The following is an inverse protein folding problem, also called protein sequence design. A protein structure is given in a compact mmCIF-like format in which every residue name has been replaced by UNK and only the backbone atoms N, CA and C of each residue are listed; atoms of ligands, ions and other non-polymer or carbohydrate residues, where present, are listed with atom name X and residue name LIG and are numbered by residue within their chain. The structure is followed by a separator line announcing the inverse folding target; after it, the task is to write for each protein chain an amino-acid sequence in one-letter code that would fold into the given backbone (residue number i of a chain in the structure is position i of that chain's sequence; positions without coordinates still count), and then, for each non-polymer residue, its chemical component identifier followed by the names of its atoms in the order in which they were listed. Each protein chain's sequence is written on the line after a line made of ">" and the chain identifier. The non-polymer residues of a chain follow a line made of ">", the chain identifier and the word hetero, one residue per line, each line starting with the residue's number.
data_IF_591817346099
#
_entry.id   IF_591817346099
#
_cell.length_a   1.000
_cell.length_b   1.000
_cell.length_c   1.000
_cell.angle_alpha   90.00
_cell.angle_beta   90.00
_cell.angle_gamma   90.00
#
_symmetry.space_group_name_H-M   'P 1'
#
loop_
_entity.id
_entity.type
_entity.pdbx_description
1 polymer ?
#
# COMPACT_ATOMS: atom_id res chain seq x y z
N UNK A 1 29.12 6.40 -11.88
CA UNK A 1 28.50 7.31 -12.83
C UNK A 1 27.19 8.14 -11.71
N UNK A 2 27.27 9.22 -12.21
CA UNK A 2 26.46 10.38 -11.47
C UNK A 2 25.24 10.18 -12.52
N UNK A 3 23.84 10.07 -12.62
CA UNK A 3 22.32 10.14 -12.76
C UNK A 3 22.27 11.11 -12.71
N UNK A 4 22.32 12.28 -13.27
CA UNK A 4 21.96 13.53 -13.53
C UNK A 4 20.35 13.18 -13.90
N UNK A 5 19.06 13.91 -12.97
CA UNK A 5 18.18 13.90 -12.83
C UNK A 5 17.82 14.55 -13.83
N UNK A 6 17.17 14.36 -14.86
CA UNK A 6 16.74 14.94 -15.89
C UNK A 6 15.69 16.27 -15.80
N UNK A 7 15.78 17.76 -16.03
CA UNK A 7 15.50 19.01 -15.68
C UNK A 7 14.19 18.92 -15.68
N UNK A 8 13.76 18.28 -16.68
CA UNK A 8 12.04 18.24 -16.73
C UNK A 8 11.10 17.55 -15.14
N UNK A 9 12.02 17.13 -14.48
CA UNK A 9 11.46 16.55 -13.29
C UNK A 9 11.68 17.57 -11.80
N UNK A 10 12.57 18.48 -12.45
CA UNK A 10 12.03 19.77 -11.27
C UNK A 10 11.08 20.72 -11.70
N UNK A 11 10.26 20.52 -12.72
CA UNK A 11 8.80 21.80 -13.15
C UNK A 11 8.01 20.51 -13.44
N UNK A 12 7.89 19.83 -12.71
CA UNK A 12 6.60 18.90 -12.34
C UNK A 12 5.46 20.11 -11.30
N UNK A 13 4.72 20.78 -12.14
CA UNK A 13 3.35 20.96 -11.26
C UNK A 13 3.63 20.55 -9.92
N UNK A 14 3.53 21.39 -8.63
CA UNK A 14 3.22 20.76 -7.20
C UNK A 14 1.63 19.92 -7.38
N UNK A 15 1.72 18.30 -8.21
CA UNK A 15 0.80 18.21 -7.98
C UNK A 15 0.43 17.90 -6.25
N UNK A 16 -0.64 18.32 -6.27
CA UNK A 16 -1.28 18.34 -4.53
C UNK A 16 -0.48 16.73 -4.37
N UNK A 17 -0.03 16.17 -3.01
CA UNK A 17 0.66 15.02 -2.93
C UNK A 17 -0.45 14.02 -2.21
N UNK A 18 -1.32 14.96 -1.90
CA UNK A 18 -2.95 14.04 -1.83
C UNK A 18 -3.45 13.06 -2.68
N UNK A 19 -3.58 14.33 -3.66
CA UNK A 19 -4.66 13.91 -5.09
C UNK A 19 -3.63 12.61 -5.70
N UNK A 20 -2.16 12.46 -5.75
CA UNK A 20 -1.86 10.83 -6.36
C UNK A 20 -1.89 10.16 -5.12
N UNK A 21 -1.56 10.35 -3.56
CA UNK A 21 -2.03 9.20 -2.19
C UNK A 21 -3.40 8.94 -2.75
N UNK A 22 -4.70 9.33 -2.91
CA UNK A 22 -5.96 9.27 -3.61
C UNK A 22 -6.10 8.34 -4.67
N UNK A 23 -5.43 8.80 -5.83
CA UNK A 23 -5.62 8.09 -7.06
C UNK A 23 -4.55 6.87 -6.62
N UNK A 24 -3.68 6.86 -6.30
CA UNK A 24 -3.01 5.27 -5.77
C UNK A 24 -4.10 4.34 -4.73
N UNK A 25 -4.68 4.88 -3.83
CA UNK A 25 -5.77 4.38 -3.50
C UNK A 25 -7.01 3.84 -4.28
N UNK A 26 -7.60 4.59 -4.96
CA UNK A 26 -8.68 4.19 -6.19
C UNK A 26 -7.90 3.28 -7.05
N UNK A 27 -6.28 3.37 -7.63
CA UNK A 27 -6.13 2.47 -8.62
C UNK A 27 -6.49 1.01 -7.68
N UNK A 28 -6.15 0.54 -6.55
CA UNK A 28 -6.49 -0.39 -5.72
C UNK A 28 -8.49 -0.71 -5.70
N UNK A 29 -8.71 0.29 -5.24
CA UNK A 29 -10.27 -0.08 -5.73
C UNK A 29 -10.41 -0.66 -6.87
N UNK A 30 -10.05 -0.14 -7.86
CA UNK A 30 -10.05 -0.72 -9.02
C UNK A 30 -10.04 -2.06 -9.45
N UNK A 31 -8.72 -2.08 -9.27
CA UNK A 31 -8.08 -4.20 -9.10
C UNK A 31 -9.20 -4.89 -8.62
N UNK A 32 -9.87 -4.22 -7.07
CA UNK A 32 -10.36 -5.10 -6.73
C UNK A 32 -12.35 -5.10 -7.36
N UNK A 33 -12.67 -4.38 -7.55
CA UNK A 33 -13.73 -4.44 -8.43
C UNK A 33 -14.10 -5.19 -9.37
N UNK A 34 -12.95 -5.16 -10.19
CA UNK A 34 -12.36 -6.17 -11.56
C UNK A 34 -12.41 -8.08 -10.79
N UNK A 35 -11.27 -7.61 -9.44
CA UNK A 35 -11.56 -8.97 -8.70
C UNK A 35 -12.99 -9.72 -8.36
N UNK A 36 -13.67 -8.84 -7.85
CA UNK A 36 -15.08 -8.88 -7.43
C UNK A 36 -16.14 -9.58 -8.44
N UNK A 37 -15.72 -9.00 -9.90
CA UNK A 37 -16.67 -9.38 -10.32
C UNK A 37 -16.10 -10.08 -11.46
N UNK A 38 -14.66 -10.59 -11.59
CA UNK A 38 -14.99 -12.23 -11.64
C UNK A 38 -15.23 -13.44 -11.16
N UNK A 39 -14.82 -12.67 -9.41
CA UNK A 39 -15.71 -13.89 -8.43
C UNK A 39 -16.77 -14.05 -8.34
N UNK A 40 -17.94 -12.95 -8.81
CA UNK A 40 -19.19 -13.38 -9.15
C UNK A 40 -19.30 -13.63 -9.97
N UNK A 41 -18.97 -13.65 -11.98
CA UNK A 41 -19.00 -14.33 -12.43
C UNK A 41 -18.87 -16.18 -12.36
N UNK A 42 -17.91 -16.30 -11.72
CA UNK A 42 -17.48 -17.55 -11.27
C UNK A 42 -18.47 -18.31 -10.32
N UNK A 43 -18.73 -17.82 -9.64
CA UNK A 43 -19.88 -17.93 -8.62
C UNK A 43 -21.46 -18.29 -9.69
N UNK A 44 -21.11 -17.82 -10.52
CA UNK A 44 -22.70 -18.02 -11.53
C UNK A 44 -22.41 -19.16 -12.38
N UNK A 45 -21.41 -19.61 -12.53
CA UNK A 45 -20.59 -20.48 -13.97
C UNK A 45 -20.86 -20.36 -14.86
N UNK A 46 -20.85 -18.79 -15.14
CA UNK A 46 -20.83 -17.80 -16.29
C UNK A 46 -19.54 -17.72 -16.79
N UNK A 47 -18.02 -18.09 -16.32
CA UNK A 47 -16.93 -17.89 -17.09
C UNK A 47 -15.73 -19.05 -15.64
N UNK A 48 -14.80 -19.44 -16.37
CA UNK A 48 -13.81 -20.06 -15.54
C UNK A 48 -12.78 -18.92 -15.40
N UNK A 49 -11.99 -19.15 -14.09
CA UNK A 49 -11.36 -18.00 -13.36
C UNK A 49 -10.13 -18.16 -14.42
N UNK A 50 -9.37 -16.93 -14.92
CA UNK A 50 -8.27 -17.44 -15.53
C UNK A 50 -7.38 -16.76 -14.34
N UNK A 51 -6.30 -17.98 -14.06
CA UNK A 51 -5.53 -17.84 -12.62
C UNK A 51 -4.58 -16.62 -13.16
N UNK A 52 -4.30 -16.71 -14.22
CA UNK A 52 -3.18 -15.27 -15.26
C UNK A 52 -3.41 -14.22 -14.57
N UNK A 53 -4.91 -14.16 -15.26
CA UNK A 53 -5.77 -12.79 -15.17
C UNK A 53 -6.23 -12.16 -13.55
N UNK A 54 -6.04 -13.27 -12.79
CA UNK A 54 -6.58 -13.31 -11.50
C UNK A 54 -5.37 -12.31 -10.52
N UNK A 55 -4.35 -13.21 -11.29
CA UNK A 55 -3.02 -12.69 -10.33
C UNK A 55 -2.47 -11.25 -10.53
N UNK A 56 -2.44 -11.19 -12.11
CA UNK A 56 -2.28 -9.96 -12.55
C UNK A 56 -3.05 -8.72 -11.97
N UNK A 57 -4.43 -9.03 -11.46
CA UNK A 57 -5.43 -8.23 -10.93
C UNK A 57 -4.81 -8.15 -9.59
N UNK A 58 -4.59 -8.83 -8.95
CA UNK A 58 -4.17 -9.24 -6.98
C UNK A 58 -2.72 -8.45 -7.66
N UNK A 59 -1.78 -8.48 -8.19
CA UNK A 59 -0.42 -7.96 -8.13
C UNK A 59 -0.53 -6.79 -7.97
N UNK A 60 -1.66 -5.86 -9.17
CA UNK A 60 -1.97 -4.38 -9.09
C UNK A 60 -2.45 -4.41 -7.77
N UNK A 61 -3.36 -4.27 -7.31
CA UNK A 61 -3.54 -4.09 -6.01
C UNK A 61 -3.12 -3.86 -4.88
N UNK A 62 -1.60 -4.56 -4.85
CA UNK A 62 -1.37 -5.17 -3.90
C UNK A 62 0.37 -3.62 -4.21
N UNK A 63 0.33 -3.46 -5.84
CA UNK A 63 1.54 -2.71 -6.18
C UNK A 63 0.86 -0.94 -5.79
N UNK A 64 -0.47 -0.98 -5.76
CA UNK A 64 -0.88 0.59 -5.90
C UNK A 64 -1.00 0.67 -4.48
N UNK A 65 -1.44 -0.08 -3.43
CA UNK A 65 -1.18 -0.20 -1.77
C UNK A 65 0.05 0.33 -1.61
N UNK A 66 0.96 -0.23 -2.11
CA UNK A 66 2.22 -0.07 -1.06
C UNK A 66 2.70 1.37 -2.34
N UNK A 67 2.65 1.19 -3.31
CA UNK A 67 2.88 3.05 -3.82
C UNK A 67 2.19 3.90 -3.24
N UNK A 68 0.65 4.01 -2.42
CA UNK A 68 -0.13 5.11 -1.86
C UNK A 68 1.18 4.84 -0.34
N UNK A 69 1.51 4.07 -0.07
CA UNK A 69 2.38 4.63 1.46
C UNK A 69 3.84 5.02 0.54
N UNK A 70 4.64 5.00 -0.14
CA UNK A 70 5.74 5.31 -0.48
C UNK A 70 5.16 6.56 -1.38
N UNK A 71 4.07 7.19 -1.21
CA UNK A 71 3.60 8.66 -1.76
C UNK A 71 3.23 9.66 -0.64
N UNK A 72 2.76 8.44 0.69
CA UNK A 72 2.71 9.10 1.74
C UNK A 72 3.84 9.51 2.62
N UNK A 73 5.53 8.79 2.64
CA UNK A 73 6.68 9.14 3.28
C UNK A 73 7.01 10.06 2.08
N UNK A 74 6.75 10.39 0.84
CA UNK A 74 7.38 11.27 -0.04
C UNK A 74 6.65 12.81 0.56
N UNK A 75 5.28 12.74 0.87
CA UNK A 75 4.53 13.85 1.27
C UNK A 75 5.06 14.27 2.57
N UNK A 76 4.97 13.18 3.27
CA UNK A 76 5.87 13.95 4.73
C UNK A 76 7.16 14.44 4.61
N UNK A 77 7.75 13.81 4.14
CA UNK A 77 9.09 14.35 3.16
C UNK A 77 9.40 15.68 3.04
N UNK A 78 8.41 16.06 2.04
CA UNK A 78 8.02 17.37 1.79
C UNK A 78 7.74 18.47 2.68
N UNK A 79 6.55 18.06 3.20
CA UNK A 79 5.88 18.52 4.23
C UNK A 79 6.97 19.18 5.61
N UNK A 80 7.54 18.40 6.20
CA UNK A 80 8.39 18.80 7.48
C UNK A 80 9.80 18.71 6.87
N UNK A 81 10.31 18.53 5.57
CA UNK A 81 11.85 18.78 5.21
C UNK A 81 12.44 18.03 5.83
N UNK A 82 12.48 16.88 6.31
CA UNK A 82 13.36 15.61 6.62
C UNK A 82 14.44 15.61 6.24
N UNK A 83 15.67 15.73 7.27
CA UNK A 83 16.80 15.42 7.49
C UNK A 83 17.54 13.97 8.11
N UNK A 84 18.07 13.31 7.69
CA UNK A 84 19.08 11.71 8.30
C UNK A 84 20.22 12.28 8.28
N UNK A 85 21.06 11.63 9.56
CA UNK A 85 22.19 11.69 9.66
C UNK A 85 22.97 11.10 8.66
N UNK A 86 23.99 11.54 8.00
CA UNK A 86 25.11 10.63 7.13
C UNK A 86 25.86 9.60 8.03
N UNK A 87 25.81 8.35 7.73
CA UNK A 87 26.63 7.71 8.27
C UNK A 87 28.20 8.16 7.68
N UNK A 88 28.27 8.49 7.12
CA UNK A 88 29.63 8.65 6.75
C UNK A 88 30.61 10.21 7.11
N UNK A 89 29.42 11.17 6.72
CA UNK A 89 30.03 12.58 7.66
C UNK A 89 29.31 12.97 8.93
N UNK A 90 28.86 12.21 9.87
CA UNK A 90 27.37 12.60 11.09
C UNK A 90 27.28 13.81 10.98
N UNK A 91 27.22 14.15 9.86
CA UNK A 91 26.06 15.51 9.51
C UNK A 91 24.54 15.03 8.89
N UNK A 92 23.87 15.66 9.43
CA UNK A 92 22.43 15.95 8.97
C UNK A 92 22.19 16.90 7.93
N UNK A 93 21.65 15.31 6.62
CA UNK A 93 21.19 16.19 5.36
C UNK A 93 20.27 15.32 4.77
N UNK A 94 19.66 16.84 4.22
CA UNK A 94 18.07 16.57 3.40
C UNK A 94 17.84 14.95 2.90
N UNK A 95 16.60 14.74 2.90
CA UNK A 95 16.43 13.22 2.44
C UNK A 95 15.87 13.86 0.61
N UNK A 96 16.66 13.87 -0.37
CA UNK A 96 16.22 13.81 -1.65
C UNK A 96 14.85 12.68 -1.95
N UNK A 97 13.91 13.31 -2.61
CA UNK A 97 12.52 13.17 -3.24
C UNK A 97 13.23 11.42 -3.90
N UNK A 98 13.64 10.97 -4.85
CA UNK A 98 14.28 10.38 -5.50
C UNK A 98 14.89 8.96 -4.39
N UNK A 99 14.93 9.61 -2.90
CA UNK A 99 16.25 8.30 -1.85
C UNK A 99 15.16 8.73 -1.37
N UNK A 100 13.58 9.00 -0.50
CA UNK A 100 12.69 8.58 0.41
C UNK A 100 12.09 7.46 0.40
N UNK A 101 12.23 6.71 1.03
CA UNK A 101 12.61 5.44 2.13
C UNK A 101 12.11 5.19 3.34
N UNK A 102 11.33 4.33 3.37
CA UNK A 102 10.54 4.02 5.29
C UNK A 102 12.04 4.16 6.27
N UNK A 103 13.11 3.24 6.20
CA UNK A 103 14.44 3.25 6.52
C UNK A 103 15.37 4.54 7.15
N UNK A 104 15.30 5.77 6.06
CA UNK A 104 15.48 6.95 5.88
C UNK A 104 14.47 8.15 7.15
N UNK A 105 13.52 7.80 6.40
CA UNK A 105 12.00 8.35 7.20
C UNK A 105 12.26 7.88 8.76
N UNK A 106 12.06 6.55 9.03
CA UNK A 106 11.77 6.59 10.52
C UNK A 106 13.55 6.87 11.62
N UNK A 107 14.01 7.04 10.77
CA UNK A 107 15.34 8.01 11.41
C UNK A 107 15.59 9.72 11.62
N UNK A 108 14.79 9.84 10.68
CA UNK A 108 14.83 11.25 10.21
C UNK A 108 14.04 11.98 11.24
N UNK A 109 14.60 13.72 11.56
CA UNK A 109 14.06 14.57 12.39
C UNK A 109 13.21 15.64 11.03
N UNK A 110 12.82 16.13 12.02
CA UNK A 110 11.82 17.03 10.88
C UNK A 110 12.88 18.54 11.18
N UNK A 111 12.73 19.34 9.61
CA UNK A 111 13.11 20.97 9.57
C UNK A 111 12.11 21.84 10.58
N UNK A 112 10.64 21.58 9.98
CA UNK A 112 9.55 22.41 9.82
C UNK A 112 8.55 21.45 10.75
N UNK A 113 8.07 22.41 12.26
CA UNK A 113 7.13 21.78 12.63
C UNK A 113 7.85 20.43 13.83
N UNK A 114 8.52 20.68 14.23
CA UNK A 114 9.29 19.04 14.79
C UNK A 114 8.34 18.50 15.72
N UNK A 115 7.59 19.05 16.73
CA UNK A 115 6.78 18.78 17.31
C UNK A 115 5.71 17.92 16.69
N UNK A 116 5.17 18.49 15.51
CA UNK A 116 3.93 17.50 14.81
C UNK A 116 4.08 16.77 14.68
N UNK A 117 6.13 16.62 13.72
CA UNK A 117 6.50 15.23 13.32
C UNK A 117 6.36 14.25 14.03
N UNK A 118 6.87 14.32 15.40
CA UNK A 118 7.12 13.39 16.40
C UNK A 118 5.50 12.59 16.39
N UNK A 119 4.52 13.12 16.54
CA UNK A 119 3.15 12.70 16.63
C UNK A 119 3.27 11.89 15.01
N UNK A 120 3.17 12.58 13.91
CA UNK A 120 3.30 12.16 12.64
C UNK A 120 4.46 10.89 12.66
N UNK A 121 5.48 10.70 13.08
CA UNK A 121 6.45 9.79 13.17
C UNK A 121 5.99 8.54 14.22
N UNK A 122 5.34 8.91 15.15
CA UNK A 122 4.61 8.14 15.98
C UNK A 122 3.76 7.03 15.51
N UNK A 123 2.93 8.03 14.55
CA UNK A 123 1.46 7.00 13.77
C UNK A 123 2.06 6.27 12.90
N UNK A 124 3.18 6.52 12.10
CA UNK A 124 3.52 5.76 10.64
C UNK A 124 4.45 4.79 11.24
N UNK A 125 5.34 4.61 12.35
CA UNK A 125 5.67 4.08 13.18
C UNK A 125 4.40 2.55 13.31
N UNK A 126 3.68 3.24 14.32
CA UNK A 126 2.52 2.06 14.34
C UNK A 126 1.71 1.01 13.19
N UNK A 127 1.56 1.95 12.24
CA UNK A 127 1.21 1.58 10.65
C UNK A 127 2.12 0.72 9.95
N UNK A 128 3.33 0.79 10.80
CA UNK A 128 4.07 -0.09 9.47
C UNK A 128 4.42 -1.28 10.51
N UNK A 129 4.45 -1.45 11.58
CA UNK A 129 4.56 -2.04 12.59
C UNK A 129 3.02 -3.19 12.81
N UNK A 130 1.94 -2.73 11.96
CA UNK A 130 0.50 -3.33 11.93
C UNK A 130 0.75 -4.65 11.01
N UNK A 131 -0.29 -5.76 11.62
CA UNK A 131 -0.44 -6.67 10.81
C UNK A 131 -0.25 -6.60 9.62
N UNK A 132 -1.83 -5.77 9.47
CA UNK A 132 -2.35 -5.98 8.22
C UNK A 132 -1.07 -5.37 7.48
N UNK A 133 -0.73 -4.08 7.26
CA UNK A 133 0.67 -3.40 6.99
C UNK A 133 1.49 -4.52 6.44
N UNK A 134 2.07 -5.61 7.28
CA UNK A 134 2.52 -6.37 7.25
C UNK A 134 2.47 -7.42 6.16
N UNK A 135 1.30 -8.10 6.13
CA UNK A 135 0.19 -8.31 5.04
C UNK A 135 0.84 -7.93 3.98
N UNK A 136 0.05 -6.93 3.31
CA UNK A 136 -0.01 -6.04 2.37
C UNK A 136 1.75 -5.91 1.92
N UNK A 137 2.61 -5.67 2.57
CA UNK A 137 4.35 -5.81 1.89
C UNK A 137 4.26 -6.81 1.69
N UNK A 138 4.23 -7.71 2.45
CA UNK A 138 4.62 -9.09 2.35
C UNK A 138 3.86 -10.02 0.86
N UNK A 139 2.54 -9.65 0.87
CA UNK A 139 1.71 -9.82 -0.64
C UNK A 139 2.54 -9.61 -1.79
N UNK A 140 2.87 -8.06 -2.04
CA UNK A 140 3.45 -7.32 -2.69
C UNK A 140 4.76 -7.87 -2.94
N UNK A 141 5.83 -8.20 -2.02
CA UNK A 141 6.73 -8.76 -2.00
C UNK A 141 6.73 -10.22 -2.82
N UNK A 142 6.13 -10.78 -2.21
CA UNK A 142 5.45 -12.43 -3.51
C UNK A 142 5.05 -12.09 -4.50
N UNK A 143 4.18 -11.28 -4.75
CA UNK A 143 3.51 -10.57 -6.18
C UNK A 143 5.34 -10.29 -6.66
N UNK A 144 6.11 -10.38 -6.67
CA UNK A 144 7.41 -9.69 -7.58
C UNK A 144 8.53 -11.11 -7.73
N UNK A 145 8.18 -11.78 -6.89
CA UNK A 145 9.08 -13.44 -7.11
C UNK A 145 7.99 -14.57 -8.25
N UNK A 146 6.90 -15.01 -7.66
CA UNK A 146 6.04 -15.31 -8.04
C UNK A 146 4.58 -15.40 -8.23
N UNK A 147 3.87 -16.33 -8.86
CA UNK A 147 2.08 -16.35 -9.03
C UNK A 147 2.02 -16.82 -7.18
N UNK A 148 0.80 -16.11 -7.03
CA UNK A 148 -0.04 -15.96 -5.89
C UNK A 148 -0.57 -17.52 -6.10
N UNK A 149 -0.18 -18.43 -5.44
CA UNK A 149 -1.14 -19.31 -4.63
C UNK A 149 -2.38 -18.99 -4.41
N UNK A 150 -3.25 -19.49 -5.16
CA UNK A 150 -4.92 -19.63 -5.07
C UNK A 150 -5.64 -20.93 -4.71
N UNK A 151 -6.14 -21.24 -3.65
CA UNK A 151 -7.20 -21.25 -3.04
C UNK A 151 -8.51 -21.77 -3.33
N UNK A 152 -9.43 -22.75 -3.99
CA UNK A 152 -10.48 -22.59 -3.83
C UNK A 152 -11.48 -23.19 -2.99
N UNK A 153 -12.08 -22.73 -2.13
CA UNK A 153 -12.98 -23.06 -1.17
C UNK A 153 -14.10 -23.30 -1.20
N UNK A 154 -15.13 -24.24 -0.78
CA UNK A 154 -16.55 -24.26 -0.79
C UNK A 154 -16.83 -24.43 0.91
N UNK A 155 -17.53 -23.28 0.98
CA UNK A 155 -18.17 -23.00 2.49
C UNK A 155 -20.08 -23.19 2.61
N UNK A 156 -20.13 -24.13 3.18
CA UNK A 156 -21.74 -24.72 3.44
C UNK A 156 -22.29 -24.05 4.75
N UNK A 157 -22.89 -23.06 4.57
CA UNK A 157 -23.89 -22.56 5.84
C UNK A 157 -24.55 -23.72 6.11
N UNK A 158 -25.20 -23.39 7.45
CA UNK A 158 -26.04 -24.21 8.25
C UNK A 158 -27.44 -24.90 7.48
N UNK A 159 -27.95 -24.38 6.44
CA UNK A 159 -28.85 -24.59 5.58
C UNK A 159 -27.97 -25.36 3.93
N UNK A 160 -26.76 -26.18 3.66
CA UNK A 160 -26.93 -26.72 3.04
C UNK A 160 -26.75 -26.05 1.80
N UNK A 161 -26.35 -24.31 1.75
CA UNK A 161 -26.03 -24.30 0.74
C UNK A 161 -24.52 -23.55 0.31
N UNK A 162 -24.03 -24.19 -0.51
CA UNK A 162 -22.33 -23.96 -0.82
C UNK A 162 -21.80 -23.00 -1.09
N UNK A 163 -21.07 -22.00 -0.80
CA UNK A 163 -20.81 -20.92 -1.10
C UNK A 163 -19.41 -21.30 -1.75
N UNK A 164 -18.81 -20.80 -2.92
CA UNK A 164 -17.26 -20.71 -3.42
C UNK A 164 -16.53 -19.82 -3.09
N UNK A 165 -15.45 -19.56 -2.64
CA UNK A 165 -14.29 -18.40 -3.00
C UNK A 165 -12.67 -19.00 -2.56
N UNK A 166 -12.35 -17.79 -2.85
CA UNK A 166 -10.98 -17.70 -3.70
C UNK A 166 -10.09 -16.80 -2.49
N UNK A 167 -8.89 -17.58 -1.74
CA UNK A 167 -8.39 -17.29 -0.99
C UNK A 167 -6.55 -17.18 -1.32
N UNK A 168 -6.19 -16.07 -0.60
CA UNK A 168 -4.43 -16.21 -1.20
C UNK A 168 -4.01 -17.36 -0.07
N UNK A 169 -3.09 -18.43 -0.73
CA UNK A 169 -2.60 -19.23 0.51
C UNK A 169 -1.96 -18.07 1.64
N UNK A 170 -1.37 -18.99 2.39
CA UNK A 170 -1.04 -18.26 3.39
C UNK A 170 -0.31 -19.28 4.37
N UNK A 171 1.13 -19.52 4.99
CA UNK A 171 1.48 -20.54 5.53
C UNK A 171 0.97 -19.94 6.91
N UNK A 172 0.12 -21.20 7.63
CA UNK A 172 -0.12 -21.38 9.05
C UNK A 172 -1.45 -20.57 9.57
N UNK A 173 -2.06 -19.93 8.36
CA UNK A 173 -3.37 -18.72 8.75
C UNK A 173 -4.58 -19.30 8.01
N UNK A 174 -5.79 -19.07 8.43
CA UNK A 174 -6.84 -18.95 8.36
C UNK A 174 -7.00 -18.28 6.39
N UNK A 175 -7.89 -18.87 5.86
CA UNK A 175 -8.29 -18.46 4.60
C UNK A 175 -9.45 -17.76 5.01
N UNK A 176 -9.32 -16.64 4.38
CA UNK A 176 -9.90 -14.94 4.04
C UNK A 176 -10.41 -15.15 2.62
N UNK A 177 -11.80 -14.56 2.54
CA UNK A 177 -12.28 -14.84 1.16
C UNK A 177 -11.61 -13.27 0.81
N UNK A 178 -11.17 -13.25 -1.04
CA UNK A 178 -10.88 -12.10 -1.30
C UNK A 178 -11.46 -11.01 -0.88
N UNK A 179 -12.80 -11.38 -1.53
CA UNK A 179 -13.96 -10.27 -1.33
C UNK A 179 -14.22 -9.70 0.18
N UNK A 180 -13.59 -10.16 1.40
CA UNK A 180 -13.71 -9.54 2.23
C UNK A 180 -11.96 -8.96 2.47
N UNK A 181 -11.12 -9.65 2.45
CA UNK A 181 -9.72 -8.96 2.81
C UNK A 181 -9.12 -7.75 1.99
N UNK A 182 -9.57 -7.92 0.79
CA UNK A 182 -9.06 -6.98 0.02
C UNK A 182 -9.62 -6.07 0.26
N UNK A 183 -10.86 -5.49 0.57
CA UNK A 183 -11.50 -3.96 0.83
C UNK A 183 -11.31 -3.75 2.23
N UNK A 184 -10.69 -4.64 3.52
CA UNK A 184 -10.28 -4.42 4.46
C UNK A 184 -9.47 -3.81 4.59
N UNK A 185 -7.92 -4.05 3.33
CA UNK A 185 -6.95 -3.00 3.17
C UNK A 185 -7.08 -2.02 2.93
N UNK A 186 -8.13 -2.24 1.87
CA UNK A 186 -8.23 -0.32 1.12
C UNK A 186 -9.01 0.75 2.15
N UNK A 187 -9.98 0.40 3.23
CA UNK A 187 -10.49 0.63 4.66
C UNK A 187 -8.83 1.75 5.45
N UNK A 188 -8.50 -0.05 5.64
CA UNK A 188 -6.93 0.45 6.53
C UNK A 188 -6.23 1.61 5.89
N UNK A 189 -6.38 1.64 4.01
CA UNK A 189 -5.40 2.97 4.05
C UNK A 189 -6.52 4.40 3.87
N UNK A 190 -7.51 3.96 3.67
CA UNK A 190 -8.10 5.42 3.93
C UNK A 190 -8.02 6.02 5.10
N UNK A 191 -8.36 5.00 6.02
CA UNK A 191 -8.13 5.14 7.81
C UNK A 191 -6.62 6.34 7.39
N UNK A 192 -6.03 5.56 6.96
CA UNK A 192 -4.31 5.98 7.45
C UNK A 192 -4.03 7.29 6.85
N UNK A 193 -5.08 7.52 5.56
CA UNK A 193 -4.78 9.05 4.89
C UNK A 193 -5.72 10.09 5.62
N UNK A 194 -7.17 9.45 6.20
CA UNK A 194 -7.36 10.20 6.80
C UNK A 194 -7.13 10.76 8.17
N UNK A 195 -6.46 9.71 9.54
CA UNK A 195 -5.51 10.60 10.20
C UNK A 195 -4.83 11.39 10.17
N UNK A 196 -3.60 10.90 8.72
CA UNK A 196 -2.70 11.94 8.93
C UNK A 196 -3.68 13.41 8.34
N UNK A 197 -4.59 13.37 7.63
CA UNK A 197 -5.10 14.51 7.36
C UNK A 197 -4.94 15.49 8.57
N UNK A 198 -5.91 14.29 9.46
CA UNK A 198 -6.32 15.16 10.97
C UNK A 198 -5.25 15.84 11.82
N UNK A 199 -4.23 14.75 11.82
CA UNK A 199 -3.26 15.30 12.68
C UNK A 199 -2.21 16.37 12.41
N UNK A 200 -2.24 16.20 10.35
CA UNK A 200 -1.79 17.59 9.97
C UNK A 200 -2.47 18.99 10.06
N UNK A 201 -3.62 18.76 10.07
CA UNK A 201 -4.76 19.84 9.97
C UNK A 201 -5.12 20.36 8.59
N UNK A 202 -5.09 19.47 7.88
CA UNK A 202 -5.60 19.23 6.46
C UNK A 202 -7.00 18.79 6.16
#
# INVERSE_FOLDING_TARGET
>A
MSHKISPALKNLPDIDSWISIDVAIRGAQYHFIHIKRLLDMFDTGATKISVSQMNWLIRGFFWELVGAFDLILQWVNKRFQLEVESNKTRKWETIDVGRVQWSRVKRSRAKIAPDLWNNVIQYLIQVWESEWYFEVRTYRNYAHKSLFEMTEFTRTDGKGNSQWFISLAREGQGYDDLRILLPSYIEEFERLAANLKDLTGK
#
